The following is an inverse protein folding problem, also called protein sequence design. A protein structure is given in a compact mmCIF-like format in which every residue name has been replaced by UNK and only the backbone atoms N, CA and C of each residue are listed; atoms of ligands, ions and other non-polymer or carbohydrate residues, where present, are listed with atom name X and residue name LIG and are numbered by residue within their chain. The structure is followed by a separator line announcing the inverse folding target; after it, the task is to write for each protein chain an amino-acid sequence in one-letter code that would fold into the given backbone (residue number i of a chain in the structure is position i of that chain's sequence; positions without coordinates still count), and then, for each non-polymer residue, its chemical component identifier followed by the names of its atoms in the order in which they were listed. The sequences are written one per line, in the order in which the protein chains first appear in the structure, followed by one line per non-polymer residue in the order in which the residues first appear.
data_IF_743307924653
#
_entry.id   IF_743307924653
#
_cell.length_a   1.000
_cell.length_b   1.000
_cell.length_c   1.000
_cell.angle_alpha   90.00
_cell.angle_beta   90.00
_cell.angle_gamma   90.00
#
_symmetry.space_group_name_H-M   'P 1'
#
loop_
_entity.id
_entity.type
_entity.pdbx_description
1 polymer ?
#
# COMPACT_ATOMS: atom_id res chain seq x y z
N UNK A 1 -18.03 23.60 7.82
CA UNK A 1 -18.01 24.12 9.66
C UNK A 1 -16.99 24.11 9.86
N UNK A 2 -17.17 22.35 10.55
CA UNK A 2 -16.26 21.97 11.66
C UNK A 2 -15.19 22.26 11.29
N UNK A 3 -14.10 22.02 10.30
CA UNK A 3 -12.79 22.32 10.55
C UNK A 3 -12.45 23.23 10.44
N UNK A 4 -12.19 24.68 9.45
CA UNK A 4 -12.19 25.90 9.47
C UNK A 4 -13.12 26.89 8.99
N UNK A 5 -14.71 26.32 9.60
CA UNK A 5 -14.96 27.51 8.56
C UNK A 5 -16.07 28.07 10.08
N UNK A 6 -16.35 28.81 10.61
CA UNK A 6 -16.88 29.42 11.54
C UNK A 6 -16.67 29.64 13.23
N UNK A 7 -16.41 30.34 14.34
CA UNK A 7 -16.15 30.54 15.86
C UNK A 7 -15.76 29.27 16.51
N UNK A 8 -16.79 28.56 15.84
CA UNK A 8 -16.99 26.58 16.83
C UNK A 8 -16.46 26.09 16.31
N UNK A 9 -15.32 26.33 14.90
CA UNK A 9 -14.71 25.10 13.92
C UNK A 9 -13.27 25.25 14.73
N UNK A 10 -12.66 23.87 14.55
CA UNK A 10 -10.94 23.22 15.15
C UNK A 10 -10.53 24.47 15.06
N UNK A 11 -10.21 24.83 13.53
CA UNK A 11 -9.00 25.93 13.74
C UNK A 11 -9.14 27.52 14.41
N UNK A 12 -10.63 27.67 14.61
CA UNK A 12 -10.99 28.92 15.16
C UNK A 12 -11.12 28.82 16.48
N UNK A 13 -10.97 27.59 17.27
CA UNK A 13 -10.79 27.06 18.56
C UNK A 13 -9.45 27.63 18.83
N UNK A 14 -8.35 26.56 18.31
CA UNK A 14 -7.03 26.44 18.30
C UNK A 14 -6.39 27.88 18.26
N UNK A 15 -6.70 28.73 17.44
CA UNK A 15 -6.37 30.18 17.13
C UNK A 15 -6.79 30.88 18.26
N UNK A 16 -8.03 30.59 18.81
CA UNK A 16 -8.39 32.06 19.46
C UNK A 16 -7.38 31.57 20.91
N UNK A 17 -6.90 30.70 21.38
CA UNK A 17 -6.08 30.36 22.41
C UNK A 17 -4.70 30.59 21.79
N UNK A 18 -4.18 31.12 20.80
CA UNK A 18 -2.86 31.46 20.10
C UNK A 18 -2.22 30.11 19.75
N UNK A 19 -3.12 28.95 19.46
CA UNK A 19 -2.38 27.69 18.79
C UNK A 19 -2.66 27.90 17.04
N UNK A 20 -1.24 27.23 16.44
CA UNK A 20 -1.68 27.08 15.55
C UNK A 20 -1.37 25.95 15.15
N UNK A 21 -3.29 25.56 14.09
CA UNK A 21 -3.83 24.61 13.88
C UNK A 21 -2.91 23.87 13.07
N UNK A 22 -2.34 24.49 12.13
CA UNK A 22 -1.35 23.55 11.29
C UNK A 22 0.01 22.73 11.74
N UNK A 23 0.36 23.41 13.19
CA UNK A 23 1.32 22.31 13.29
C UNK A 23 0.34 21.43 14.46
N UNK A 24 -0.41 21.27 14.50
CA UNK A 24 -1.20 19.47 15.19
C UNK A 24 -1.94 18.83 14.45
N UNK A 25 -2.38 19.25 13.73
CA UNK A 25 -3.71 18.86 13.07
C UNK A 25 -3.95 19.16 11.05
N UNK A 26 -3.38 17.98 10.30
CA UNK A 26 -3.38 18.10 8.97
C UNK A 26 -4.54 16.79 8.66
N UNK A 27 -5.17 17.40 7.44
CA UNK A 27 -6.38 17.08 6.82
C UNK A 27 -6.03 16.60 5.89
N UNK A 28 -6.38 15.15 5.24
CA UNK A 28 -6.18 14.82 3.63
C UNK A 28 -7.02 14.29 3.07
N UNK A 29 -6.80 13.84 1.77
CA UNK A 29 -7.69 13.20 0.46
C UNK A 29 -6.79 12.17 -0.32
N UNK A 30 -7.48 11.39 -0.40
CA UNK A 30 -6.27 10.17 -1.39
C UNK A 30 -6.82 10.10 -2.94
N UNK A 31 -6.04 10.66 -3.89
CA UNK A 31 -6.26 10.62 -5.45
C UNK A 31 -5.48 10.11 -6.36
N UNK A 32 -5.83 8.94 -6.82
CA UNK A 32 -4.77 8.38 -7.76
C UNK A 32 -4.80 9.00 -9.38
N UNK A 33 -3.99 8.34 -10.40
CA UNK A 33 -3.86 9.01 -11.65
C UNK A 33 -3.06 7.30 -12.29
N UNK A 34 -4.13 7.50 -13.83
CA UNK A 34 -3.70 6.22 -14.85
C UNK A 34 -3.85 6.38 -15.98
N UNK A 35 -3.31 5.21 -16.92
CA UNK A 35 -4.20 5.61 -18.40
C UNK A 35 -5.27 4.58 -18.76
N UNK A 36 -5.93 5.60 -19.14
CA UNK A 36 -7.30 4.04 -19.81
C UNK A 36 -7.88 4.57 -21.31
N UNK A 37 -8.09 3.51 -21.64
CA UNK A 37 -8.68 3.25 -22.96
C UNK A 37 -7.71 3.36 -24.29
N UNK A 38 -7.59 2.47 -25.37
CA UNK A 38 -6.93 2.57 -26.51
C UNK A 38 -5.99 3.50 -26.48
N UNK A 39 -6.52 4.44 -26.55
CA UNK A 39 -5.75 5.93 -26.67
C UNK A 39 -4.40 6.39 -25.38
N UNK A 40 -4.71 5.81 -24.37
CA UNK A 40 -3.92 5.33 -23.11
C UNK A 40 -4.00 7.33 -22.52
N UNK A 41 -4.73 7.50 -22.13
CA UNK A 41 -5.44 9.02 -22.10
C UNK A 41 -5.12 8.59 -20.77
N UNK A 42 -4.03 9.81 -20.08
CA UNK A 42 -4.37 9.99 -18.73
C UNK A 42 -5.61 10.94 -17.82
N UNK A 43 -5.82 10.06 -16.83
CA UNK A 43 -7.13 10.53 -16.01
C UNK A 43 -6.56 10.81 -14.42
N UNK A 44 -7.11 11.27 -13.73
CA UNK A 44 -7.01 11.42 -12.73
C UNK A 44 -8.38 10.72 -11.86
N UNK A 45 -8.72 10.44 -10.43
CA UNK A 45 -9.57 10.17 -9.88
C UNK A 45 -9.41 10.33 -8.52
N UNK A 46 -10.21 10.67 -7.55
CA UNK A 46 -10.38 10.55 -5.94
C UNK A 46 -10.22 9.26 -5.95
N UNK A 47 -9.62 8.46 -4.74
CA UNK A 47 -9.68 7.48 -3.96
C UNK A 47 -10.89 7.78 -2.99
N UNK A 48 -11.90 6.76 -2.95
CA UNK A 48 -13.37 7.29 -1.53
C UNK A 48 -12.15 6.78 -0.63
N UNK A 49 -12.22 7.28 0.35
CA UNK A 49 -11.96 6.81 1.52
C UNK A 49 -13.41 5.92 2.65
N UNK A 50 -13.66 4.92 2.34
CA UNK A 50 -14.66 4.22 3.29
C UNK A 50 -14.48 4.02 4.44
N UNK A 51 -12.88 4.00 4.90
CA UNK A 51 -12.85 3.38 6.63
C UNK A 51 -13.16 4.18 7.27
N UNK A 52 -13.54 3.65 8.39
CA UNK A 52 -13.61 4.04 9.66
C UNK A 52 -13.11 3.43 10.35
N UNK A 53 -11.87 3.91 10.83
CA UNK A 53 -10.71 3.31 11.61
C UNK A 53 -9.81 4.75 11.81
N UNK A 54 -9.73 4.46 13.76
CA UNK A 54 -8.68 5.04 14.38
C UNK A 54 -7.78 4.33 15.76
N UNK A 55 -6.54 5.26 14.69
CA UNK A 55 -5.48 4.61 15.62
C UNK A 55 -4.91 5.53 16.78
N UNK A 56 -4.57 5.42 18.02
CA UNK A 56 -4.30 6.12 18.61
C UNK A 56 -3.07 5.74 19.42
N UNK A 57 -2.08 6.61 19.60
CA UNK A 57 -0.46 6.47 20.20
C UNK A 57 -0.21 4.84 19.81
N UNK A 58 -0.34 4.64 18.78
CA UNK A 58 0.22 3.00 18.46
C UNK A 58 -0.14 2.06 19.29
N UNK A 59 -1.07 2.05 20.12
CA UNK A 59 -1.70 1.06 20.93
C UNK A 59 -2.68 0.73 21.04
N UNK A 60 -4.34 1.51 20.59
CA UNK A 60 -5.71 1.14 20.61
C UNK A 60 -5.65 1.43 18.71
N UNK A 61 -6.50 0.42 18.35
CA UNK A 61 -7.10 0.64 16.71
C UNK A 61 -8.65 0.46 17.08
N UNK A 62 -9.31 1.29 16.51
CA UNK A 62 -10.72 1.47 16.50
C UNK A 62 -11.15 1.17 15.38
N UNK A 63 -12.21 0.06 14.72
CA UNK A 63 -12.29 -0.24 13.40
C UNK A 63 -13.61 -0.45 13.72
N UNK A 64 -14.57 -0.16 13.20
CA UNK A 64 -16.23 -0.02 12.94
C UNK A 64 -16.72 0.32 11.63
N UNK A 65 -18.57 0.68 11.38
CA UNK A 65 -19.08 1.13 10.33
C UNK A 65 -19.48 2.72 11.03
N UNK A 66 -19.18 2.82 12.21
CA UNK A 66 -19.74 4.69 12.93
C UNK A 66 -18.49 5.26 11.67
N UNK A 67 -19.45 6.19 10.96
CA UNK A 67 -18.62 7.38 10.61
C UNK A 67 -18.23 8.34 11.68
N UNK A 68 -17.80 9.47 11.51
CA UNK A 68 -17.25 11.16 12.41
C UNK A 68 -18.88 11.85 12.14
N UNK A 69 -19.77 11.62 12.54
CA UNK A 69 -21.05 12.51 12.24
C UNK A 69 -21.88 12.10 13.01
N UNK A 70 -23.16 13.13 13.52
CA UNK A 70 -24.15 13.10 14.26
C UNK A 70 -25.03 11.55 13.91
N UNK A 71 -25.04 11.19 12.67
CA UNK A 71 -25.94 10.20 12.21
C UNK A 71 -25.82 9.49 12.62
N UNK A 72 -23.83 8.43 12.94
CA UNK A 72 -23.82 7.10 13.32
C UNK A 72 -23.35 7.38 14.54
N UNK A 73 -23.18 8.51 15.25
CA UNK A 73 -22.40 8.96 16.42
C UNK A 73 -23.50 8.88 17.31
N UNK A 74 -24.72 9.15 17.31
CA UNK A 74 -25.67 9.32 18.50
C UNK A 74 -26.33 8.08 18.75
N UNK A 75 -26.53 7.27 17.91
CA UNK A 75 -26.66 5.54 18.47
C UNK A 75 -28.51 5.60 18.49
N UNK A 76 -29.21 6.90 18.06
CA UNK A 76 -30.69 6.62 17.89
C UNK A 76 -30.94 7.13 16.47
N UNK A 77 -30.04 6.84 15.84
CA UNK A 77 -30.62 6.53 14.38
C UNK A 77 -29.88 5.84 13.79
N UNK A 78 -28.56 5.46 12.64
CA UNK A 78 -28.36 4.32 12.20
C UNK A 78 -27.45 3.53 13.63
N UNK A 79 -28.12 1.86 12.95
CA UNK A 79 -27.48 1.22 14.08
C UNK A 79 -25.64 0.96 13.43
N UNK A 80 -24.69 0.97 14.43
CA UNK A 80 -23.31 1.10 13.71
C UNK A 80 -22.72 0.23 14.91
N UNK A 81 -22.07 -0.82 14.69
CA UNK A 81 -21.26 -1.35 15.22
C UNK A 81 -19.26 -0.73 15.30
N UNK A 82 -18.72 -1.19 15.97
CA UNK A 82 -17.08 -0.52 16.40
C UNK A 82 -16.55 -2.03 17.33
N UNK A 83 -15.14 -2.49 16.78
CA UNK A 83 -14.36 -3.21 17.75
C UNK A 83 -13.08 -2.14 18.18
N UNK A 84 -13.12 -2.49 19.60
CA UNK A 84 -11.67 -1.71 20.22
C UNK A 84 -10.94 -3.10 20.64
N UNK A 85 -9.47 -2.36 19.18
CA UNK A 85 -8.50 -3.68 19.61
C UNK A 85 -7.20 -3.01 20.96
N UNK A 86 -6.90 -3.82 21.67
CA UNK A 86 -5.77 -3.45 22.28
C UNK A 86 -5.01 -4.40 22.50
N UNK A 87 -3.98 -4.41 21.97
CA UNK A 87 -2.76 -5.28 22.42
C UNK A 87 -2.15 -5.79 24.15
N UNK A 88 -1.71 -7.25 24.12
CA UNK A 88 -0.70 -7.26 25.44
C UNK A 88 0.85 -7.24 24.63
N UNK A 89 0.46 -7.64 23.66
CA UNK A 89 2.04 -7.91 22.71
C UNK A 89 2.94 -6.30 22.19
N UNK A 90 3.77 -5.90 23.26
CA UNK A 90 4.19 -4.57 22.92
C UNK A 90 5.36 -4.70 22.52
N UNK A 91 5.85 -4.35 21.25
CA UNK A 91 6.83 -4.27 20.80
C UNK A 91 7.79 -3.10 20.72
N UNK A 92 9.00 -2.66 20.72
CA UNK A 92 9.90 -1.90 20.50
C UNK A 92 10.14 -1.41 20.00
N UNK A 93 9.74 0.43 19.84
CA UNK A 93 9.43 1.37 18.81
C UNK A 93 10.01 2.65 19.28
N UNK A 94 9.92 3.94 18.89
CA UNK A 94 9.79 5.29 18.61
C UNK A 94 8.91 6.23 18.87
N UNK A 95 9.02 6.92 19.82
CA UNK A 95 7.96 8.25 19.70
C UNK A 95 8.62 9.51 19.91
N UNK A 96 8.38 10.34 19.23
CA UNK A 96 9.18 11.95 19.18
C UNK A 96 10.56 11.43 19.85
N UNK A 97 10.99 11.12 18.99
CA UNK A 97 12.95 10.36 19.43
C UNK A 97 13.58 9.57 20.42
N UNK A 98 12.33 9.09 21.13
CA UNK A 98 12.34 8.42 22.09
C UNK A 98 11.54 7.38 21.99
N UNK A 99 12.69 6.16 23.13
CA UNK A 99 11.96 4.83 23.43
C UNK A 99 10.19 4.83 23.82
N UNK A 100 9.87 3.88 22.85
CA UNK A 100 8.43 3.70 23.66
C UNK A 100 7.68 2.56 23.05
N UNK A 101 7.08 1.42 23.82
CA UNK A 101 6.77 0.81 23.60
C UNK A 101 4.94 0.75 22.70
N UNK A 102 5.12 -0.13 21.82
CA UNK A 102 3.05 0.14 21.16
C UNK A 102 3.11 -1.20 21.11
N UNK A 103 1.69 -1.30 20.98
CA UNK A 103 0.54 -2.16 20.34
C UNK A 103 1.11 -2.30 19.34
N UNK A 104 1.47 -4.41 19.24
CA UNK A 104 1.45 -4.85 18.02
C UNK A 104 0.76 -4.85 16.55
N UNK A 105 -0.70 -5.08 16.75
CA UNK A 105 -1.48 -4.58 15.84
C UNK A 105 -1.79 -3.13 15.87
N UNK A 106 -2.05 -2.26 16.61
CA UNK A 106 -2.56 -0.74 16.56
C UNK A 106 -0.56 -0.19 15.43
N UNK A 107 0.24 -0.45 15.48
CA UNK A 107 1.10 -0.64 15.03
C UNK A 107 1.67 -0.91 13.62
N UNK A 108 1.31 -2.62 13.32
CA UNK A 108 1.62 -2.95 12.51
C UNK A 108 0.29 -2.09 11.17
N UNK A 109 -0.68 -2.16 11.87
CA UNK A 109 -2.23 -1.42 10.90
C UNK A 109 -1.67 -0.12 10.04
N UNK A 110 -1.17 0.98 11.42
CA UNK A 110 -0.68 2.19 11.32
C UNK A 110 0.71 2.19 10.06
N UNK A 111 1.38 1.53 10.05
CA UNK A 111 2.98 1.05 9.11
C UNK A 111 2.28 0.71 7.90
N UNK A 112 1.09 -0.30 7.85
CA UNK A 112 0.70 -1.04 6.41
C UNK A 112 0.16 0.65 6.07
N UNK A 113 -0.82 0.89 6.37
CA UNK A 113 -1.89 2.17 6.29
C UNK A 113 -0.81 3.62 5.18
N UNK A 114 0.27 3.51 6.20
CA UNK A 114 0.63 4.92 5.94
C UNK A 114 1.85 4.75 4.74
N UNK A 115 2.09 3.30 4.55
CA UNK A 115 3.51 2.55 3.45
C UNK A 115 2.44 3.18 1.84
N UNK A 116 1.12 2.62 2.10
CA UNK A 116 0.37 2.70 1.03
C UNK A 116 -0.08 3.85 0.52
N UNK A 117 -0.31 4.63 1.38
CA UNK A 117 -0.46 6.31 0.98
C UNK A 117 0.80 7.01 0.84
N UNK A 118 1.90 6.55 1.14
CA UNK A 118 3.00 7.47 0.83
C UNK A 118 3.50 6.63 -0.32
N UNK A 119 3.16 5.31 -1.15
CA UNK A 119 3.28 4.79 -2.60
C UNK A 119 4.44 4.08 -2.30
N UNK A 120 4.45 3.67 -0.77
CA UNK A 120 5.34 2.22 -0.98
C UNK A 120 4.99 1.32 -0.83
N UNK A 121 5.20 0.47 -2.24
CA UNK A 121 4.75 -1.04 -2.34
C UNK A 121 4.60 -2.46 -1.24
N UNK A 122 3.55 -2.08 -0.65
CA UNK A 122 3.38 -2.78 0.65
C UNK A 122 2.89 -4.21 0.42
N UNK A 123 2.32 -4.87 -0.42
CA UNK A 123 2.32 -6.39 -1.48
C UNK A 123 4.21 -7.20 -1.33
N UNK A 124 4.59 -6.24 -2.16
CA UNK A 124 5.98 -6.70 -2.27
C UNK A 124 6.81 -6.47 -1.23
N UNK A 125 6.47 -5.52 -0.06
CA UNK A 125 7.29 -5.26 1.03
C UNK A 125 6.57 -6.85 2.21
N UNK A 126 5.66 -7.06 1.73
CA UNK A 126 5.01 -8.21 2.76
C UNK A 126 5.29 -9.82 2.03
N UNK A 127 5.53 -9.48 0.64
CA UNK A 127 6.08 -10.78 -0.11
C UNK A 127 7.41 -10.95 0.55
N UNK A 128 8.81 -9.83 0.43
CA UNK A 128 9.88 -9.71 0.80
C UNK A 128 9.92 -10.54 2.75
N UNK A 129 9.35 -9.49 3.26
CA UNK A 129 8.77 -10.00 5.00
C UNK A 129 8.81 -11.72 4.99
N UNK A 130 7.93 -12.18 4.37
CA UNK A 130 7.13 -13.36 4.78
C UNK A 130 8.30 -14.43 4.09
N UNK A 131 8.85 -14.07 2.76
CA UNK A 131 10.30 -15.24 2.15
C UNK A 131 11.43 -14.87 3.19
N UNK A 132 12.00 -13.88 3.86
CA UNK A 132 12.79 -13.71 4.79
C UNK A 132 12.82 -14.19 5.98
N UNK A 133 11.24 -14.55 6.84
CA UNK A 133 11.14 -14.99 7.88
C UNK A 133 11.04 -16.61 7.65
N UNK A 134 10.51 -16.83 6.31
CA UNK A 134 10.70 -18.62 6.08
C UNK A 134 12.45 -19.41 6.15
N UNK A 135 12.97 -18.40 5.57
CA UNK A 135 15.01 -17.99 5.78
C UNK A 135 15.28 -18.57 7.09
N UNK A 136 14.80 -16.91 8.14
CA UNK A 136 14.99 -17.48 9.06
C UNK A 136 14.60 -18.65 10.18
N UNK A 137 13.47 -19.13 9.90
CA UNK A 137 12.73 -20.38 10.09
C UNK A 137 13.60 -21.20 9.69
N UNK A 138 14.09 -21.51 8.78
CA UNK A 138 15.32 -22.60 8.53
C UNK A 138 15.83 -22.36 8.62
N UNK A 139 17.04 -21.71 8.92
CA UNK A 139 17.89 -20.84 10.02
C UNK A 139 18.08 -21.42 10.93
N UNK A 140 17.20 -21.68 11.93
CA UNK A 140 17.43 -21.80 13.09
C UNK A 140 17.18 -23.57 13.25
N UNK A 141 16.58 -23.84 12.17
CA UNK A 141 16.70 -25.40 12.51
C UNK A 141 18.27 -26.32 12.07
N UNK A 142 18.65 -27.55 12.56
CA UNK A 142 19.90 -28.41 12.63
C UNK A 142 20.61 -28.39 10.75
N UNK A 143 19.70 -28.29 10.19
CA UNK A 143 20.43 -28.42 8.87
C UNK A 143 20.42 -26.84 8.45
N UNK A 144 19.57 -25.79 8.97
CA UNK A 144 20.15 -24.18 8.06
C UNK A 144 21.27 -24.07 9.43
N UNK A 145 21.78 -24.10 10.64
CA UNK A 145 22.59 -24.10 10.90
C UNK A 145 23.95 -24.34 10.11
N UNK A 146 23.95 -25.20 9.42
CA UNK A 146 25.17 -26.24 8.65
C UNK A 146 25.87 -25.01 7.47
N UNK A 147 25.16 -24.19 7.15
CA UNK A 147 25.28 -22.50 6.47
C UNK A 147 26.07 -21.99 6.85
N UNK A 148 26.02 -21.46 8.06
CA UNK A 148 27.12 -20.78 8.58
C UNK A 148 28.21 -21.36 8.61
N UNK A 149 28.76 -19.84 8.19
CA UNK A 149 30.55 -19.42 7.52
C UNK A 149 31.29 -19.29 9.16
N UNK A 150 30.51 -19.49 10.32
CA UNK A 150 31.43 -19.29 12.01
C UNK A 150 32.27 -20.73 12.49
N UNK A 151 30.82 -21.60 11.87
CA UNK A 151 31.49 -23.03 12.17
C UNK A 151 32.55 -23.61 11.52
N UNK A 152 33.19 -23.44 10.79
CA UNK A 152 34.25 -23.67 10.10
C UNK A 152 35.60 -23.00 11.03
N UNK A 153 35.35 -21.79 11.99
CA UNK A 153 36.14 -21.28 12.45
C UNK A 153 36.21 -21.20 13.67
N UNK A 154 37.06 -22.42 14.65
CA UNK A 154 36.89 -22.03 16.12
C UNK A 154 37.30 -21.57 17.26
N UNK A 155 37.80 -20.08 16.43
CA UNK A 155 38.22 -18.97 16.99
C UNK A 155 36.87 -17.85 16.79
N UNK A 156 36.25 -17.68 15.92
CA UNK A 156 35.12 -16.62 15.44
C UNK A 156 34.05 -16.95 16.76
N UNK A 157 33.53 -15.41 17.09
CA UNK A 157 32.30 -15.54 18.11
C UNK A 157 31.21 -15.06 17.51
N UNK A 158 30.36 -15.33 17.50
CA UNK A 158 29.36 -14.72 16.93
C UNK A 158 27.75 -15.34 17.03
N UNK A 159 26.62 -15.19 16.55
CA UNK A 159 25.60 -15.62 16.01
C UNK A 159 25.73 -16.62 15.02
N UNK A 160 25.66 -18.02 15.28
CA UNK A 160 25.57 -19.01 14.53
C UNK A 160 24.52 -19.08 13.15
N UNK A 161 23.17 -18.56 14.21
CA UNK A 161 21.89 -18.55 13.11
C UNK A 161 21.97 -17.73 12.48
N UNK A 162 22.39 -16.16 12.91
CA UNK A 162 22.36 -15.03 12.26
C UNK A 162 23.42 -15.45 10.93
N UNK A 163 24.55 -15.87 11.30
CA UNK A 163 25.41 -16.59 10.13
C UNK A 163 24.65 -16.94 9.19
N UNK A 164 24.16 -18.21 9.33
CA UNK A 164 23.62 -19.20 8.67
C UNK A 164 22.49 -18.22 7.74
N UNK A 165 21.69 -17.41 8.17
CA UNK A 165 20.47 -16.53 7.94
C UNK A 165 21.12 -15.58 6.49
N UNK A 166 21.77 -14.72 7.31
CA UNK A 166 22.26 -14.20 6.25
C UNK A 166 23.15 -14.96 5.17
N UNK A 167 24.03 -16.04 5.21
CA UNK A 167 24.49 -16.81 4.27
C UNK A 167 23.34 -17.62 3.15
N UNK A 168 22.44 -17.72 3.71
CA UNK A 168 21.28 -18.59 3.41
C UNK A 168 20.41 -17.83 2.71
N UNK A 169 20.13 -16.73 2.74
CA UNK A 169 19.63 -15.31 2.09
C UNK A 169 20.33 -14.86 1.06
N UNK A 170 21.54 -14.87 1.10
CA UNK A 170 22.28 -14.10 -0.05
C UNK A 170 22.48 -15.30 -0.90
N UNK A 171 22.57 -16.72 -0.40
CA UNK A 171 22.10 -17.80 -2.13
C UNK A 171 20.88 -17.30 -2.76
N UNK A 172 19.88 -17.01 -2.06
CA UNK A 172 19.02 -17.50 -2.51
C UNK A 172 18.23 -15.29 -3.56
N UNK A 173 18.96 -14.67 -3.44
CA UNK A 173 19.00 -13.65 -3.85
C UNK A 173 19.73 -13.73 -4.76
N UNK A 174 21.22 -14.03 -4.65
CA UNK A 174 22.29 -14.01 -6.30
C UNK A 174 21.71 -15.32 -6.90
N UNK A 175 21.05 -16.06 -6.48
CA UNK A 175 20.78 -17.28 -7.60
C UNK A 175 22.15 -18.33 -7.18
N UNK A 176 23.08 -18.21 -6.44
CA UNK A 176 24.33 -18.84 -6.13
C UNK A 176 23.85 -20.00 -4.93
N UNK A 177 23.17 -21.42 -5.28
CA UNK A 177 22.70 -21.82 -4.47
C UNK A 177 23.49 -23.24 -3.78
N UNK A 178 24.91 -22.87 -4.69
CA UNK A 178 26.28 -24.00 -4.28
C UNK A 178 26.63 -23.44 -3.37
N UNK A 179 26.55 -21.92 -2.54
CA UNK A 179 26.86 -21.49 -1.63
C UNK A 179 27.94 -20.13 -1.69
N UNK A 180 28.16 -18.99 -1.49
CA UNK A 180 29.11 -17.70 -1.48
C UNK A 180 30.40 -18.39 -1.68
N UNK A 181 31.28 -17.35 -2.46
CA UNK A 181 32.69 -17.41 -2.39
C UNK A 181 33.19 -17.73 -1.31
N UNK A 182 32.91 -17.14 -0.03
CA UNK A 182 33.15 -17.04 1.22
C UNK A 182 32.87 -18.10 2.21
N UNK A 183 31.20 -18.93 1.58
CA UNK A 183 30.98 -20.46 2.26
C UNK A 183 32.07 -21.55 1.62
N UNK A 184 31.86 -20.99 0.03
CA UNK A 184 32.61 -21.91 -0.58
C UNK A 184 34.17 -22.39 -0.27
N UNK A 185 34.27 -21.18 0.35
CA UNK A 185 36.12 -21.09 0.83
C UNK A 185 36.67 -21.84 1.75
N UNK A 186 35.65 -22.11 2.65
CA UNK A 186 36.10 -22.49 4.36
C UNK A 186 35.87 -24.06 4.41
N UNK A 187 35.25 -24.80 2.97
CA UNK A 187 34.41 -25.75 3.18
C UNK A 187 35.56 -27.05 2.94
N UNK A 188 35.47 -27.82 3.82
CA UNK A 188 35.99 -29.60 3.30
C UNK A 188 35.00 -30.41 2.96
N UNK A 189 33.89 -29.89 2.42
CA UNK A 189 32.39 -30.77 2.18
C UNK A 189 31.99 -31.34 1.00
N UNK A 190 31.40 -32.36 0.57
CA UNK A 190 31.35 -32.67 -0.25
C UNK A 190 30.86 -32.14 -1.32
N UNK A 191 31.37 -31.94 -2.83
CA UNK A 191 30.25 -31.28 -3.58
C UNK A 191 29.31 -31.47 -3.87
N UNK A 192 28.59 -30.46 -3.86
CA UNK A 192 27.00 -30.89 -3.84
C UNK A 192 25.94 -30.49 -2.53
N UNK A 193 26.95 -30.65 -1.29
CA UNK A 193 25.76 -30.26 0.08
C UNK A 193 25.44 -28.75 -0.22
N UNK A 194 25.72 -27.90 -0.86
CA UNK A 194 25.28 -26.44 -0.33
C UNK A 194 24.12 -26.65 -1.75
N UNK A 195 23.62 -26.93 -2.61
CA UNK A 195 23.25 -27.04 -3.54
C UNK A 195 21.17 -27.73 -2.84
N UNK A 196 22.10 -29.25 -2.22
CA UNK A 196 21.34 -29.70 -1.92
C UNK A 196 20.49 -29.07 -0.13
N UNK A 197 20.85 -27.82 0.79
CA UNK A 197 21.09 -27.71 1.53
C UNK A 197 19.94 -26.24 1.03
N UNK A 198 20.65 -25.50 -0.05
CA UNK A 198 20.04 -24.08 -0.50
C UNK A 198 17.98 -24.80 -1.44
N UNK A 199 18.34 -26.13 -1.72
CA UNK A 199 17.08 -26.46 -2.29
C UNK A 199 16.27 -26.97 -1.34
N UNK A 200 16.73 -27.90 -0.22
CA UNK A 200 15.91 -28.12 1.05
C UNK A 200 15.05 -26.80 1.89
N UNK A 201 15.96 -25.81 1.91
CA UNK A 201 15.34 -24.73 1.79
C UNK A 201 14.25 -23.97 1.33
N UNK A 202 14.81 -23.83 -0.20
CA UNK A 202 13.37 -23.61 -0.96
C UNK A 202 12.18 -24.46 -0.77
N UNK A 203 12.13 -25.88 -0.71
CA UNK A 203 11.01 -26.68 -0.57
C UNK A 203 10.28 -26.48 0.46
N UNK A 204 10.75 -25.71 1.63
CA UNK A 204 9.93 -25.47 2.82
C UNK A 204 9.13 -24.07 2.36
N UNK A 205 9.40 -23.31 1.30
CA UNK A 205 8.94 -22.26 0.77
C UNK A 205 7.25 -22.38 0.40
N UNK A 206 6.35 -21.47 1.15
CA UNK A 206 4.84 -21.78 0.72
C UNK A 206 4.80 -20.92 -0.84
N UNK A 207 3.49 -21.75 -1.49
CA UNK A 207 3.80 -20.98 -2.92
C UNK A 207 3.11 -19.81 -2.65
N UNK A 208 3.79 -18.70 -3.14
CA UNK A 208 3.31 -17.37 -3.36
C UNK A 208 2.68 -17.44 -4.78
N UNK A 209 1.11 -17.24 -4.52
CA UNK A 209 -0.04 -17.19 -5.89
C UNK A 209 0.43 -15.60 -5.80
N UNK A 210 1.19 -15.09 -6.57
CA UNK A 210 1.24 -13.51 -7.18
C UNK A 210 0.33 -13.61 -7.75
N UNK A 211 -0.91 -12.72 -7.82
CA UNK A 211 -2.02 -12.70 -8.44
C UNK A 211 -0.97 -11.09 -9.61
N UNK A 212 -0.26 -11.10 -9.82
CA UNK A 212 0.43 -9.73 -10.65
C UNK A 212 1.93 -10.23 -10.44
N UNK A 213 2.69 -10.42 -11.50
CA UNK A 213 4.03 -9.71 -12.03
C UNK A 213 3.91 -8.51 -11.54
N UNK A 214 5.01 -8.21 -10.68
CA UNK A 214 5.97 -7.05 -10.45
C UNK A 214 5.97 -6.20 -11.82
N UNK A 215 6.69 -6.85 -12.86
CA UNK A 215 6.86 -5.69 -13.81
C UNK A 215 5.46 -5.66 -14.60
N UNK A 216 4.17 -6.40 -14.64
CA UNK A 216 3.20 -6.05 -15.03
C UNK A 216 2.05 -5.66 -14.61
N UNK A 217 2.18 -4.48 -13.27
CA UNK A 217 1.27 -3.52 -12.92
C UNK A 217 0.49 -3.05 -13.72
N UNK A 218 -0.57 -3.81 -13.81
CA UNK A 218 -1.73 -3.47 -15.02
C UNK A 218 -1.71 -1.58 -14.61
N UNK A 219 -1.89 -0.76 -14.87
CA UNK A 219 -2.49 0.70 -14.72
C UNK A 219 -3.73 0.72 -13.70
N UNK A 220 -3.85 0.61 -12.43
CA UNK A 220 -5.14 0.46 -11.83
C UNK A 220 -6.12 1.35 -12.40
N UNK A 221 -6.84 0.34 -13.09
CA UNK A 221 -8.64 1.30 -13.75
C UNK A 221 -9.17 2.11 -12.67
N UNK A 222 -9.83 3.14 -13.25
CA UNK A 222 -10.54 3.61 -12.34
C UNK A 222 -11.91 3.32 -12.42
N UNK A 223 -12.62 3.10 -11.15
CA UNK A 223 -13.88 2.43 -11.37
C UNK A 223 -15.11 3.24 -12.15
N UNK A 224 -14.99 4.30 -12.31
CA UNK A 224 -15.98 5.05 -12.49
C UNK A 224 -15.76 6.33 -13.60
N UNK A 225 -14.65 6.28 -14.16
CA UNK A 225 -14.55 7.66 -15.00
C UNK A 225 -15.52 7.03 -16.77
N UNK A 226 -16.63 7.18 -16.84
CA UNK A 226 -16.80 7.12 -18.29
C UNK A 226 -17.10 5.49 -18.49
N UNK A 227 -17.80 4.64 -17.55
CA UNK A 227 -17.81 3.36 -17.60
C UNK A 227 -19.05 3.29 -19.50
N UNK A 228 -18.22 2.07 -20.37
CA UNK A 228 -18.54 1.96 -21.51
C UNK A 228 -18.13 2.64 -23.07
N UNK A 229 -17.55 3.72 -22.18
CA UNK A 229 -16.70 4.41 -23.51
C UNK A 229 -15.11 4.02 -23.52
N UNK A 230 -14.28 4.89 -22.40
CA UNK A 230 -13.21 4.06 -22.17
C UNK A 230 -12.73 3.37 -20.87
N UNK A 231 -13.53 2.79 -20.39
CA UNK A 231 -13.70 1.48 -19.15
C UNK A 231 -14.50 0.59 -20.16
N UNK A 232 -13.80 -0.12 -21.30
CA UNK A 232 -14.92 -1.26 -21.97
C UNK A 232 -13.92 -2.80 -21.39
N UNK A 233 -15.28 -3.78 -21.20
CA UNK A 233 -14.85 -4.64 -20.45
C UNK A 233 -16.05 -4.82 -19.29
N UNK A 234 -15.18 -3.34 -18.05
CA UNK A 234 -15.39 -3.31 -16.92
C UNK A 234 -16.90 -2.95 -17.19
N UNK A 235 -18.30 -3.41 -16.32
CA UNK A 235 -19.32 -3.57 -15.94
C UNK A 235 -20.24 -2.86 -17.71
N UNK A 236 -19.94 -3.34 -18.57
CA UNK A 236 -20.28 -3.39 -19.98
C UNK A 236 -21.58 -3.82 -19.68
N UNK A 237 -22.21 -4.37 -19.29
CA UNK A 237 -24.04 -5.08 -18.80
C UNK A 237 -24.43 -4.40 -17.70
N UNK A 238 -23.85 -3.16 -17.10
CA UNK A 238 -24.53 -2.76 -16.05
C UNK A 238 -25.43 -1.53 -16.84
N UNK A 239 -27.07 -1.66 -16.22
CA UNK A 239 -27.59 -0.59 -16.90
C UNK A 239 -27.20 0.84 -16.63
N UNK A 240 -27.08 1.67 -17.70
CA UNK A 240 -27.51 2.72 -17.11
C UNK A 240 -27.60 3.35 -16.02
N UNK A 241 -27.21 3.99 -14.49
CA UNK A 241 -27.82 4.59 -13.38
C UNK A 241 -29.15 6.01 -13.99
N UNK A 242 -30.01 5.43 -13.92
CA UNK A 242 -30.66 6.65 -14.07
C UNK A 242 -31.34 7.23 -13.29
N UNK A 243 -30.40 8.41 -12.91
CA UNK A 243 -30.87 9.30 -11.42
C UNK A 243 -31.88 10.28 -11.97
N UNK A 244 -32.52 9.68 -11.22
CA UNK A 244 -34.36 10.10 -11.25
C UNK A 244 -34.41 11.94 -10.40
N UNK A 245 -33.00 12.06 -10.17
CA UNK A 245 -33.22 13.81 -9.75
C UNK A 245 -32.97 14.52 -11.23
N UNK A 246 -32.28 14.03 -12.11
CA UNK A 246 -31.82 14.26 -13.45
C UNK A 246 -33.10 14.75 -14.34
N UNK A 247 -33.73 15.72 -14.07
CA UNK A 247 -35.06 16.50 -14.58
C UNK A 247 -35.08 17.36 -15.64
N UNK A 248 -34.27 18.24 -15.79
CA UNK A 248 -33.63 19.06 -15.89
C UNK A 248 -33.22 18.82 -17.70
N UNK A 249 -33.31 19.73 -19.09
CA UNK A 249 -32.74 19.12 -20.34
C UNK A 249 -31.50 19.44 -19.96
N UNK A 250 -30.82 20.97 -19.67
CA UNK A 250 -29.61 21.15 -19.54
C UNK A 250 -28.73 20.21 -18.67
N UNK A 251 -29.10 19.41 -17.36
CA UNK A 251 -28.55 18.59 -16.86
C UNK A 251 -28.55 17.31 -17.40
N UNK A 252 -29.16 17.20 -18.71
CA UNK A 252 -29.47 15.45 -19.59
C UNK A 252 -28.35 15.91 -20.73
N UNK A 253 -28.49 17.02 -21.04
CA UNK A 253 -27.42 17.57 -22.26
C UNK A 253 -26.08 17.38 -21.38
N UNK A 254 -25.41 17.49 -20.47
CA UNK A 254 -24.32 17.97 -19.76
C UNK A 254 -23.92 16.31 -19.57
N UNK A 255 -25.03 15.24 -19.31
CA UNK A 255 -24.81 13.85 -19.04
C UNK A 255 -24.91 13.29 -19.96
N UNK A 256 -24.97 13.42 -21.25
CA UNK A 256 -24.93 12.94 -22.36
C UNK A 256 -23.94 13.50 -23.56
N UNK A 257 -23.08 14.90 -22.93
CA UNK A 257 -21.92 14.94 -23.26
C UNK A 257 -22.41 16.27 -24.51
N UNK A 258 -23.37 16.80 -24.39
CA UNK A 258 -24.09 17.78 -25.57
C UNK A 258 -23.51 19.52 -24.97
N UNK A 259 -23.53 18.72 -23.36
CA UNK A 259 -23.70 20.78 -22.61
C UNK A 259 -22.32 21.55 -22.53
N UNK A 260 -21.95 22.14 -21.52
CA UNK A 260 -21.49 23.29 -21.96
C UNK A 260 -19.72 22.93 -22.31
N UNK A 261 -19.22 21.67 -22.04
CA UNK A 261 -18.13 21.07 -22.36
C UNK A 261 -17.96 20.19 -23.47
N UNK A 262 -19.14 19.80 -24.19
CA UNK A 262 -19.24 19.22 -25.54
C UNK A 262 -18.37 17.55 -25.83
N UNK A 263 -17.86 17.21 -24.44
CA UNK A 263 -17.33 16.13 -24.32
C UNK A 263 -17.29 15.11 -25.59
N UNK A 264 -18.45 15.20 -25.53
CA UNK A 264 -19.48 14.10 -26.66
C UNK A 264 -18.67 14.05 -28.05
N UNK A 265 -18.20 15.79 -28.65
CA UNK A 265 -17.61 15.92 -29.86
C UNK A 265 -16.72 15.91 -30.05
N UNK A 266 -16.02 15.51 -31.54
CA UNK A 266 -14.98 15.27 -32.42
C UNK A 266 -13.77 16.22 -31.55
N UNK A 267 -14.18 17.31 -31.50
CA UNK A 267 -13.26 18.31 -31.39
C UNK A 267 -13.02 18.46 -29.41
N UNK A 268 -14.01 18.03 -28.76
CA UNK A 268 -13.17 17.77 -27.20
C UNK A 268 -12.28 17.07 -27.53
N UNK A 269 -12.45 15.26 -28.27
CA UNK A 269 -11.80 13.98 -28.02
C UNK A 269 -10.54 14.55 -28.70
N UNK A 270 -10.57 15.46 -29.73
CA UNK A 270 -9.10 15.50 -30.42
C UNK A 270 -7.83 16.43 -29.29
N UNK A 271 -8.47 17.19 -29.19
CA UNK A 271 -7.99 18.43 -28.04
C UNK A 271 -7.62 17.68 -26.56
N UNK A 272 -8.63 16.62 -26.14
CA UNK A 272 -8.12 16.22 -25.06
C UNK A 272 -6.79 14.99 -25.41
N UNK A 273 -7.02 14.35 -26.51
CA UNK A 273 -5.48 13.71 -26.80
C UNK A 273 -4.09 14.72 -26.86
N UNK A 274 -4.49 15.56 -27.68
CA UNK A 274 -3.00 16.56 -27.63
C UNK A 274 -3.01 16.99 -26.21
N UNK A 275 -3.70 17.42 -25.55
CA UNK A 275 -3.39 17.53 -24.34
C UNK A 275 -2.47 16.65 -23.03
N UNK A 276 -3.34 15.12 -23.23
CA UNK A 276 -2.60 14.10 -23.10
C UNK A 276 -1.00 13.71 -23.58
N UNK A 277 -1.00 14.15 -24.82
CA UNK A 277 0.51 14.34 -25.10
C UNK A 277 1.64 14.94 -24.58
N UNK A 278 1.00 16.40 -24.75
CA UNK A 278 1.62 17.48 -23.64
C UNK A 278 2.00 17.24 -22.28
N UNK A 279 1.28 16.55 -21.63
CA UNK A 279 1.51 15.92 -20.27
C UNK A 279 2.15 15.28 -20.37
N UNK A 280 2.20 14.03 -21.22
CA UNK A 280 3.14 12.94 -21.07
C UNK A 280 4.60 13.57 -21.67
N UNK A 281 4.77 14.38 -22.43
CA UNK A 281 6.14 15.04 -22.98
C UNK A 281 6.97 16.44 -21.83
N UNK A 282 6.21 16.80 -20.86
CA UNK A 282 6.13 17.65 -19.61
C UNK A 282 6.81 16.04 -18.66
N UNK A 283 6.18 15.56 -18.28
CA UNK A 283 5.94 13.86 -17.24
C UNK A 283 7.58 13.71 -17.90
N UNK A 284 7.63 13.25 -19.28
CA UNK A 284 9.26 12.57 -18.93
C UNK A 284 10.27 13.35 -18.96
N UNK A 285 9.89 14.60 -19.06
CA UNK A 285 11.05 16.09 -18.94
C UNK A 285 11.52 15.74 -17.82
N UNK A 286 10.39 15.82 -16.60
CA UNK A 286 11.19 16.21 -15.19
C UNK A 286 11.43 15.01 -14.79
N UNK A 287 11.66 13.83 -15.57
CA UNK A 287 12.13 12.66 -14.85
C UNK A 287 11.60 11.71 -13.47
N UNK A 288 9.95 12.05 -13.72
CA UNK A 288 9.03 11.63 -12.83
C UNK A 288 8.16 10.21 -13.67
N UNK A 289 9.23 9.65 -14.82
CA UNK A 289 8.78 8.43 -15.13
C UNK A 289 10.31 7.73 -15.64
#
# INVERSE_FOLDING_TARGET
MSISMGESSIFSKLSSVGIRPEEYIQFFSLRKWSYIGKSKLLVTEQLYIHAKTMVVDDRIAIIGSANINERSMRGTRDSEICAIVRDKDMVDSTMDGKPYKVGKFAHTLRMRLMREHLGVDVDLLEMVERRFSQIEEFSSTDAGKTASTLLSNRSAVGDVTLSAQVELATRYLLKEYDGTSVYKGLLTKPVGSGRELSKAMIDTFDDLEIDHKLDDIPYSYSFNHRAGEENIGLREKKNFSTDNRVTEESHRDDIKGLGTDRYSSKNYRSSKNKINEALKSVASATGLF
#
